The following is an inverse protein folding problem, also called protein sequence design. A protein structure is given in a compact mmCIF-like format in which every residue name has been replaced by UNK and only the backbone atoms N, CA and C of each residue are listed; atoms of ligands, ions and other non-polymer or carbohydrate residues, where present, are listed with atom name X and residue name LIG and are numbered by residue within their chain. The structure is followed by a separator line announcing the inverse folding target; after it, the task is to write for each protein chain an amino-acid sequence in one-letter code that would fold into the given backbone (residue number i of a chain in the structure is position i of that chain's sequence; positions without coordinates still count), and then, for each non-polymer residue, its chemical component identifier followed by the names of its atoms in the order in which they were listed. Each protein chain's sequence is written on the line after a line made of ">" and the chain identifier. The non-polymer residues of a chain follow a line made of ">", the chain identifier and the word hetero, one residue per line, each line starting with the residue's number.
data_IF_904979699740
#
_entry.id   IF_904979699740
#
_cell.length_a   1.000
_cell.length_b   1.000
_cell.length_c   1.000
_cell.angle_alpha   90.00
_cell.angle_beta   90.00
_cell.angle_gamma   90.00
#
_symmetry.space_group_name_H-M   'P 1'
#
loop_
_entity.id
_entity.type
_entity.pdbx_description
1 polymer ?
#
# COMPACT_ATOMS: atom_id res chain seq x y z
N UNK A 1 0.45 18.59 11.28
CA UNK A 1 -0.04 17.00 12.27
C UNK A 1 -1.35 16.54 12.32
N UNK A 2 -2.28 17.45 13.39
CA UNK A 2 -3.50 16.28 13.32
C UNK A 2 -4.17 15.83 11.79
N UNK A 3 -3.60 16.62 10.84
CA UNK A 3 -4.45 16.77 9.34
C UNK A 3 -4.01 15.03 8.69
N UNK A 4 -2.50 14.90 9.00
CA UNK A 4 -2.09 14.05 8.69
C UNK A 4 -2.25 12.70 9.72
N UNK A 5 -2.00 12.96 10.84
CA UNK A 5 -2.76 11.36 11.29
C UNK A 5 -3.88 11.20 11.05
N UNK A 6 -5.16 11.97 10.67
CA UNK A 6 -6.33 11.58 10.52
C UNK A 6 -6.45 11.49 9.02
N UNK A 7 -5.19 11.62 7.93
CA UNK A 7 -5.48 10.86 7.06
C UNK A 7 -4.62 9.41 7.26
N UNK A 8 -3.85 9.17 8.13
CA UNK A 8 -3.27 7.92 8.29
C UNK A 8 -4.80 7.07 8.53
N UNK A 9 -5.11 7.74 9.88
CA UNK A 9 -6.45 6.91 9.80
C UNK A 9 -7.12 6.07 8.94
N UNK A 10 -8.37 7.75 8.17
CA UNK A 10 -8.96 7.29 6.61
C UNK A 10 -8.09 6.27 5.79
N UNK A 11 -6.61 6.34 5.31
CA UNK A 11 -5.53 5.46 4.58
C UNK A 11 -5.89 3.59 5.14
N UNK A 12 -6.06 3.85 6.28
CA UNK A 12 -6.24 2.78 7.16
C UNK A 12 -7.27 2.53 7.21
N UNK A 13 -8.41 3.19 7.19
CA UNK A 13 -10.27 2.66 6.88
C UNK A 13 -10.24 2.65 4.93
N UNK A 14 -9.59 2.72 4.62
CA UNK A 14 -9.73 2.77 2.85
C UNK A 14 -10.64 4.49 2.80
N UNK A 15 -10.97 4.92 3.55
CA UNK A 15 -11.51 5.89 2.75
C UNK A 15 -11.42 6.94 1.33
N UNK A 16 -11.30 6.65 0.54
CA UNK A 16 -10.79 7.25 -0.57
C UNK A 16 -11.00 8.76 -0.33
N UNK A 17 -12.44 9.02 -0.56
CA UNK A 17 -12.30 10.65 -1.13
C UNK A 17 -12.47 11.60 0.09
N UNK A 18 -12.51 10.81 1.70
CA UNK A 18 -11.60 12.48 2.82
C UNK A 18 -10.15 11.60 2.57
N UNK A 19 -9.85 10.78 2.21
CA UNK A 19 -8.07 10.63 1.87
C UNK A 19 -7.60 11.68 1.21
N UNK A 20 -8.25 11.96 0.14
CA UNK A 20 -7.79 12.49 -1.22
C UNK A 20 -7.67 13.89 -0.41
N UNK A 21 -8.74 14.16 -0.44
CA UNK A 21 -9.12 15.58 0.38
C UNK A 21 -8.64 16.09 1.16
N UNK A 22 -8.06 15.10 2.24
CA UNK A 22 -7.08 15.51 3.22
C UNK A 22 -5.80 15.74 3.33
N UNK A 23 -5.16 14.87 1.98
CA UNK A 23 -4.09 14.68 1.53
C UNK A 23 -3.59 16.08 0.56
N UNK A 24 -4.68 16.46 0.56
CA UNK A 24 -4.22 18.00 -0.81
C UNK A 24 -4.31 18.92 0.25
N UNK A 25 -5.41 18.84 1.07
CA UNK A 25 -5.20 20.15 2.19
C UNK A 25 -3.64 20.09 2.86
N UNK A 26 -3.19 19.19 3.15
CA UNK A 26 -1.89 19.18 3.72
C UNK A 26 -0.99 19.39 2.85
N UNK A 27 -0.69 19.30 1.37
CA UNK A 27 -0.26 19.54 0.59
C UNK A 27 0.13 20.80 0.12
N UNK A 28 -1.26 21.75 -0.22
CA UNK A 28 -1.25 23.19 0.24
C UNK A 28 -0.85 23.87 0.97
N UNK A 29 -0.83 23.21 2.39
CA UNK A 29 -0.16 23.87 3.59
C UNK A 29 1.20 24.10 3.71
N UNK A 30 1.66 22.84 3.49
CA UNK A 30 3.18 22.57 3.25
C UNK A 30 3.75 23.69 2.40
N UNK A 31 3.14 23.76 1.05
CA UNK A 31 3.58 24.29 -0.09
C UNK A 31 3.89 25.78 0.13
N UNK A 32 2.68 26.16 0.56
CA UNK A 32 2.62 27.54 1.53
C UNK A 32 3.51 27.85 2.26
N UNK A 33 3.60 26.77 3.37
CA UNK A 33 5.13 26.86 4.13
C UNK A 33 6.50 27.05 3.92
N UNK A 34 6.76 26.17 2.69
CA UNK A 34 7.92 25.99 2.17
C UNK A 34 8.00 27.45 1.27
N UNK A 35 7.16 27.99 0.16
CA UNK A 35 6.87 29.19 -0.86
C UNK A 35 7.29 30.16 0.43
N UNK A 36 6.64 30.59 1.33
CA UNK A 36 6.86 31.80 2.36
C UNK A 36 8.22 32.20 2.82
N UNK A 37 8.96 30.42 3.09
CA UNK A 37 10.58 30.99 3.28
C UNK A 37 11.50 31.46 2.08
N UNK A 38 10.77 31.28 0.59
CA UNK A 38 11.70 31.57 -0.36
C UNK A 38 11.76 32.57 -0.96
N UNK A 39 10.43 33.67 0.14
CA UNK A 39 10.41 35.13 -0.41
C UNK A 39 10.64 36.08 0.71
N UNK A 40 11.46 35.50 1.81
CA UNK A 40 12.72 36.04 2.80
C UNK A 40 13.59 35.26 2.48
N UNK A 41 14.60 36.68 1.85
CA UNK A 41 16.17 36.39 1.14
C UNK A 41 16.87 35.76 2.30
N UNK A 42 16.88 35.24 3.03
CA UNK A 42 17.58 34.71 3.76
C UNK A 42 16.82 33.11 4.84
N UNK A 43 16.63 32.27 3.69
CA UNK A 43 15.74 31.54 3.84
C UNK A 43 16.06 30.27 5.22
N UNK A 44 15.79 30.54 6.19
CA UNK A 44 16.11 29.39 7.33
C UNK A 44 16.13 27.77 7.09
N UNK A 45 16.93 27.09 7.40
CA UNK A 45 16.29 25.72 6.41
C UNK A 45 14.95 25.41 7.10
N UNK A 46 14.54 24.37 6.69
CA UNK A 46 13.57 23.88 6.71
C UNK A 46 13.69 23.32 8.23
N UNK A 47 12.64 23.34 9.83
CA UNK A 47 13.04 22.94 11.19
C UNK A 47 13.15 21.36 10.56
N UNK A 48 13.75 20.79 11.48
CA UNK A 48 13.88 19.01 11.71
C UNK A 48 12.11 18.53 11.29
N UNK A 49 11.48 19.12 12.69
CA UNK A 49 9.83 19.15 12.37
C UNK A 49 9.13 19.15 11.24
N UNK A 50 9.55 20.03 10.28
CA UNK A 50 8.76 20.34 8.70
C UNK A 50 9.21 19.74 8.32
N UNK A 51 10.39 19.19 7.62
CA UNK A 51 11.08 18.33 7.32
C UNK A 51 10.35 16.89 7.57
N UNK A 52 10.25 15.58 8.52
CA UNK A 52 9.66 15.11 9.22
C UNK A 52 8.51 15.19 8.47
N UNK A 53 7.84 16.15 8.65
CA UNK A 53 5.96 16.20 8.18
C UNK A 53 5.96 16.46 6.66
N UNK A 54 7.26 16.93 5.77
CA UNK A 54 7.41 16.39 4.52
C UNK A 54 7.50 14.86 4.10
N UNK A 55 8.11 14.47 4.99
CA UNK A 55 8.56 12.97 4.84
C UNK A 55 6.96 11.65 5.26
N UNK A 56 6.47 12.42 6.47
CA UNK A 56 4.68 11.88 6.85
C UNK A 56 3.82 11.82 5.74
N UNK A 57 4.20 13.24 4.87
CA UNK A 57 3.16 13.89 4.17
C UNK A 57 3.40 12.53 2.48
N UNK A 58 4.62 12.87 2.14
CA UNK A 58 5.29 11.54 1.14
C UNK A 58 4.89 10.15 1.70
N UNK A 59 4.99 9.84 2.69
CA UNK A 59 4.43 8.84 2.66
C UNK A 59 3.09 8.17 2.60
N UNK A 60 2.60 8.85 3.53
CA UNK A 60 0.86 8.66 3.49
C UNK A 60 0.28 8.64 1.62
N UNK A 61 1.37 9.87 0.90
CA UNK A 61 0.66 9.73 -0.80
C UNK A 61 1.33 8.65 -1.36
N UNK A 62 2.36 8.00 -0.96
CA UNK A 62 2.72 6.49 -1.66
C UNK A 62 1.74 5.51 -1.29
N UNK A 63 1.35 5.39 -0.19
CA UNK A 63 0.30 4.66 0.89
C UNK A 63 -0.83 4.68 -0.27
N UNK A 64 -1.67 5.77 0.02
CA UNK A 64 -2.71 6.47 -1.13
C UNK A 64 -2.51 5.84 -2.19
N UNK A 65 -1.50 5.92 -3.19
CA UNK A 65 -1.43 5.85 -4.48
C UNK A 65 -1.48 4.43 -4.57
N UNK A 66 -0.54 3.28 -3.56
CA UNK A 66 -0.53 2.01 -3.81
C UNK A 66 -1.95 1.39 -3.43
N UNK A 67 -2.67 1.87 -2.94
CA UNK A 67 -4.26 1.39 -2.13
C UNK A 67 -4.88 1.80 -3.14
N UNK A 68 -5.13 2.90 -4.19
CA UNK A 68 -5.81 3.25 -4.99
C UNK A 68 -5.54 3.14 -6.43
N UNK A 69 -4.24 2.43 -6.87
CA UNK A 69 -3.40 2.70 -8.13
C UNK A 69 -4.40 1.91 -9.11
N UNK A 70 -5.15 1.09 -9.25
CA UNK A 70 -6.17 0.77 -10.26
C UNK A 70 -7.57 1.23 -10.52
N UNK A 71 -7.60 1.92 -9.82
CA UNK A 71 -8.32 2.63 -9.53
C UNK A 71 -8.18 4.38 -10.18
N UNK A 72 -7.08 4.91 -9.83
CA UNK A 72 -6.53 5.85 -10.40
C UNK A 72 -6.02 5.69 -11.53
N UNK A 73 -5.44 4.44 -11.80
CA UNK A 73 -4.75 4.14 -13.45
C UNK A 73 -6.51 4.11 -14.63
N UNK A 74 -7.62 3.39 -13.80
CA UNK A 74 -8.42 3.64 -14.91
C UNK A 74 -9.00 4.40 -14.83
N UNK A 75 -9.47 5.41 -14.07
CA UNK A 75 -10.35 6.52 -14.26
C UNK A 75 -9.35 7.92 -14.40
N UNK A 76 -7.93 7.89 -14.87
CA UNK A 76 -7.08 8.61 -15.49
C UNK A 76 -7.75 9.39 -16.81
N UNK A 77 -7.97 10.43 -17.39
CA UNK A 77 -7.93 10.96 -18.77
C UNK A 77 -6.34 10.47 -19.36
N UNK A 78 -5.44 10.29 -18.70
CA UNK A 78 -4.15 10.15 -19.22
C UNK A 78 -3.50 9.21 -18.40
N UNK A 79 -3.12 7.92 -18.60
CA UNK A 79 -2.73 7.21 -18.05
C UNK A 79 -1.08 7.26 -17.99
N UNK A 80 -0.45 8.06 -18.82
CA UNK A 80 1.31 8.60 -18.80
C UNK A 80 1.36 9.37 -17.46
N UNK A 81 0.02 10.28 -16.72
CA UNK A 81 0.37 11.01 -15.90
C UNK A 81 0.29 10.49 -14.72
N UNK A 82 -0.11 9.69 -14.51
CA UNK A 82 -0.16 8.34 -13.32
C UNK A 82 0.62 7.57 -13.24
N UNK A 83 1.66 7.48 -14.23
CA UNK A 83 2.74 6.91 -14.26
C UNK A 83 4.26 7.54 -13.83
N UNK A 84 3.83 8.90 -15.03
CA UNK A 84 4.73 10.05 -14.46
C UNK A 84 4.92 10.26 -12.85
N UNK A 85 3.87 10.08 -11.84
CA UNK A 85 3.27 10.91 -10.75
C UNK A 85 4.21 9.65 -10.01
N UNK A 86 3.97 8.51 -10.16
CA UNK A 86 4.36 7.58 -9.06
C UNK A 86 5.71 7.26 -9.74
N UNK A 87 6.51 7.57 -10.48
CA UNK A 87 8.14 7.58 -10.32
C UNK A 87 8.31 8.60 -9.66
N UNK A 88 7.68 9.60 -9.82
CA UNK A 88 7.99 10.95 -8.72
C UNK A 88 8.16 10.69 -7.26
N UNK A 89 7.27 9.54 -6.72
CA UNK A 89 7.09 9.51 -5.41
C UNK A 89 8.09 9.19 -4.63
N UNK A 90 8.15 9.05 -3.28
CA UNK A 90 8.92 8.92 -2.21
C UNK A 90 8.17 8.57 -1.00
N UNK A 91 8.22 7.08 -0.74
CA UNK A 91 8.60 6.00 -1.49
C UNK A 91 8.01 5.96 -2.92
N UNK A 92 8.82 5.38 -3.84
CA UNK A 92 8.44 4.95 -5.23
C UNK A 92 8.22 3.93 -4.87
N UNK A 93 6.71 3.53 -3.94
CA UNK A 93 6.53 1.87 -3.50
C UNK A 93 5.69 1.00 -4.67
N UNK A 94 4.86 1.58 -6.23
CA UNK A 94 4.73 0.98 -6.75
C UNK A 94 5.40 1.17 -7.82
N UNK A 95 6.51 1.48 -8.29
CA UNK A 95 7.38 1.12 -8.90
C UNK A 95 8.35 0.30 -9.46
N UNK A 96 8.63 0.49 -7.91
CA UNK A 96 9.03 -1.20 -7.28
C UNK A 96 8.72 -2.16 -7.29
N UNK A 97 7.46 -2.61 -7.34
CA UNK A 97 7.04 -3.30 -7.20
C UNK A 97 6.97 -3.50 -9.22
N UNK A 98 6.49 -2.74 -9.91
CA UNK A 98 6.60 -2.52 -10.98
C UNK A 98 7.98 -3.59 -11.82
N UNK A 99 8.92 -2.51 -11.63
CA UNK A 99 10.59 -3.28 -11.84
C UNK A 99 10.94 -4.30 -11.52
N UNK A 100 10.06 -4.89 -10.14
CA UNK A 100 10.63 -6.12 -9.49
C UNK A 100 9.55 -7.59 -10.08
N UNK A 101 7.88 -6.91 -10.56
CA UNK A 101 7.25 -7.77 -11.66
C UNK A 101 7.80 -8.05 -13.38
N UNK A 102 8.43 -6.89 -13.73
CA UNK A 102 8.85 -7.09 -15.27
C UNK A 102 10.23 -7.96 -14.93
N UNK A 103 10.87 -7.98 -13.74
CA UNK A 103 12.79 -8.52 -13.87
C UNK A 103 12.12 -9.69 -13.34
N UNK A 104 11.05 -10.12 -12.82
CA UNK A 104 10.63 -11.83 -12.48
C UNK A 104 9.56 -12.10 -13.19
N UNK A 105 9.71 -12.57 -14.70
CA UNK A 105 8.29 -13.21 -15.13
C UNK A 105 8.03 -13.79 -14.30
N UNK A 106 6.65 -14.36 -14.42
CA UNK A 106 5.74 -15.17 -13.93
C UNK A 106 5.40 -15.05 -12.60
N UNK A 107 5.97 -13.79 -11.63
CA UNK A 107 5.46 -12.83 -10.35
C UNK A 107 4.74 -12.29 -10.64
N UNK A 108 3.71 -12.28 -9.48
CA UNK A 108 2.55 -11.59 -9.07
C UNK A 108 2.35 -11.07 -7.67
N UNK A 109 2.22 -9.73 -7.23
CA UNK A 109 2.50 -8.64 -5.65
C UNK A 109 1.37 -8.14 -5.92
N UNK A 110 0.53 -8.48 -5.05
CA UNK A 110 -0.56 -8.41 -4.37
C UNK A 110 -0.73 -7.71 -3.06
N UNK A 111 -2.17 -6.36 -3.00
CA UNK A 111 -2.01 -6.57 -1.27
C UNK A 111 -3.51 -6.75 -1.21
N UNK A 112 -4.09 -6.66 0.18
CA UNK A 112 -5.41 -7.67 0.47
C UNK A 112 -5.55 -6.51 2.18
N UNK A 113 -7.02 -6.17 1.89
CA UNK A 113 -7.31 -5.40 3.00
C UNK A 113 -8.16 -6.35 4.30
N UNK A 114 -8.22 -6.31 5.23
CA UNK A 114 -9.08 -6.92 6.64
C UNK A 114 -10.12 -6.05 6.35
N UNK A 115 -11.37 -6.04 5.89
CA UNK A 115 -13.13 -5.63 5.49
C UNK A 115 -13.81 -5.48 7.14
N UNK A 116 -13.08 -6.68 7.43
CA UNK A 116 -13.98 -7.40 9.15
C UNK A 116 -13.52 -6.48 9.69
N UNK A 117 -12.66 -5.69 10.14
CA UNK A 117 -12.50 -5.06 10.99
C UNK A 117 -12.60 -3.09 10.91
N UNK A 118 -13.60 -3.44 9.61
CA UNK A 118 -13.74 -1.62 9.29
C UNK A 118 -15.22 -1.34 10.60
N UNK A 119 -15.73 -0.31 10.76
CA UNK A 119 -16.94 0.16 11.50
C UNK A 119 -17.98 0.81 10.10
N UNK A 120 -17.61 0.06 9.46
CA UNK A 120 -18.55 0.30 8.29
C UNK A 120 -19.00 -1.21 6.96
N UNK A 121 -19.91 -1.27 6.38
CA UNK A 121 -19.55 -2.45 5.19
C UNK A 121 -18.80 -1.20 4.21
N UNK A 122 -18.17 -2.78 4.14
CA UNK A 122 -17.15 -2.57 2.53
C UNK A 122 -17.89 -2.85 1.45
N UNK A 123 -17.61 -1.48 0.30
CA UNK A 123 -18.72 -1.19 -0.75
C UNK A 123 -18.26 -1.29 -2.06
N UNK A 124 -16.73 -1.76 -1.75
CA UNK A 124 -15.71 -1.62 -2.89
C UNK A 124 -14.78 -0.46 -2.49
N UNK A 125 -13.50 -0.74 -3.84
CA UNK A 125 -12.58 0.24 -3.46
C UNK A 125 -12.58 1.78 -3.79
N UNK A 126 -13.44 1.85 -4.56
CA UNK A 126 -14.15 3.33 -5.10
C UNK A 126 -14.85 3.83 -4.38
N UNK A 127 -14.89 5.40 -4.78
CA UNK A 127 -16.02 6.38 -3.85
C UNK A 127 -17.28 5.58 -4.34
N UNK A 128 -18.40 5.73 -3.33
CA UNK A 128 -19.28 5.54 -3.12
C UNK A 128 -20.19 6.61 -3.06
N UNK A 129 -21.19 6.96 -3.90
CA UNK A 129 -21.40 8.26 -3.58
C UNK A 129 -22.92 7.93 -2.79
N UNK A 130 -23.17 8.65 -1.26
CA UNK A 130 -24.24 8.85 -0.30
C UNK A 130 -25.30 8.91 -1.08
N UNK A 131 -25.74 7.52 -0.58
CA UNK A 131 -27.34 7.58 -0.68
C UNK A 131 -26.93 6.41 -1.91
N UNK A 132 -26.49 5.78 -2.66
CA UNK A 132 -26.16 4.57 -3.44
C UNK A 132 -26.06 3.16 -3.26
N UNK A 133 -25.47 3.18 -1.94
CA UNK A 133 -25.21 2.47 -0.79
C UNK A 133 -25.88 0.74 -0.82
N UNK A 134 -27.26 0.90 -1.45
CA UNK A 134 -27.91 0.27 -1.81
C UNK A 134 -27.93 -0.49 -2.76
N UNK A 135 -27.64 0.21 -3.74
CA UNK A 135 -27.37 -0.23 -5.01
C UNK A 135 -25.71 -1.06 -5.31
N UNK A 136 -25.05 -0.73 -4.52
CA UNK A 136 -23.30 -1.62 -4.43
C UNK A 136 -24.04 -2.91 -3.35
N UNK A 137 -23.79 -4.34 -4.38
CA UNK A 137 -23.74 -5.28 -3.61
C UNK A 137 -22.88 -5.49 -2.76
N UNK A 138 -23.16 -5.62 -1.22
CA UNK A 138 -22.24 -6.00 -0.19
C UNK A 138 -21.14 -6.89 -0.73
N UNK A 139 -20.07 -7.10 -0.87
CA UNK A 139 -18.99 -8.14 -1.40
C UNK A 139 -19.14 -8.40 -0.16
N UNK A 140 -19.03 -10.20 -0.80
CA UNK A 140 -19.44 -11.28 0.59
C UNK A 140 -17.71 -11.38 0.60
N UNK A 141 -16.68 -10.98 0.45
CA UNK A 141 -15.59 -11.33 0.66
C UNK A 141 -14.65 -10.32 1.63
N UNK A 142 -14.73 -10.76 2.87
CA UNK A 142 -13.80 -9.86 3.84
C UNK A 142 -12.95 -9.31 3.91
N UNK A 143 -11.74 -10.03 2.81
CA UNK A 143 -10.52 -9.83 2.80
C UNK A 143 -10.48 -9.58 1.09
N UNK A 144 -10.59 -8.45 0.46
CA UNK A 144 -10.74 -7.77 -0.68
C UNK A 144 -9.29 -7.60 -1.17
N UNK A 145 -9.01 -8.18 -2.39
CA UNK A 145 -7.37 -7.46 -3.16
C UNK A 145 -7.48 -6.20 -3.70
N UNK A 146 -6.72 -5.28 -2.86
CA UNK A 146 -7.32 -3.96 -3.06
C UNK A 146 -5.63 -3.36 -4.17
N UNK A 147 -4.72 -4.06 -4.57
CA UNK A 147 -3.66 -3.80 -5.17
C UNK A 147 -3.71 -5.34 -6.13
N UNK A 148 -3.03 -5.16 -7.40
CA UNK A 148 -2.17 -6.05 -7.76
C UNK A 148 -1.09 -6.01 -8.86
N UNK A 149 -0.02 -6.08 -9.20
CA UNK A 149 0.99 -6.23 -10.38
C UNK A 149 1.03 -7.75 -10.70
N UNK A 150 1.07 -8.13 -12.00
CA UNK A 150 0.81 -7.34 -13.07
C UNK A 150 -0.71 -6.39 -12.72
N UNK A 151 -1.41 -5.11 -13.48
CA UNK A 151 -2.24 -4.54 -13.30
C UNK A 151 -3.55 -5.66 -14.14
N UNK A 152 -4.61 -5.61 -13.17
CA UNK A 152 -5.97 -6.85 -13.79
C UNK A 152 -6.86 -5.66 -13.48
N UNK A 153 -8.04 -6.18 -14.43
CA UNK A 153 -9.72 -4.86 -14.72
C UNK A 153 -10.07 -5.06 -13.82
N UNK A 154 -10.01 -5.49 -12.38
CA UNK A 154 -10.63 -5.12 -11.12
C UNK A 154 -9.98 -5.56 -9.87
N UNK A 155 -8.63 -5.83 -9.31
CA UNK A 155 -7.76 -6.52 -9.10
C UNK A 155 -8.11 -7.83 -8.27
N UNK A 156 -8.67 -8.82 -9.21
CA UNK A 156 -9.06 -10.00 -9.32
C UNK A 156 -8.08 -10.65 -9.68
N UNK A 157 -7.78 -11.93 -8.21
CA UNK A 157 -6.92 -12.91 -8.95
C UNK A 157 -7.69 -13.93 -9.61
N UNK A 158 -6.72 -14.66 -9.60
CA UNK A 158 -7.50 -16.80 -9.76
C UNK A 158 -7.91 -17.16 -8.76
N UNK A 159 -9.29 -17.48 -8.57
CA UNK A 159 -9.77 -18.13 -7.25
C UNK A 159 -8.84 -19.12 -7.06
N UNK A 160 -8.37 -19.97 -7.83
CA UNK A 160 -6.95 -20.75 -6.61
C UNK A 160 -5.80 -20.33 -6.09
N UNK A 161 -5.92 -19.22 -6.82
CA UNK A 161 -4.36 -18.26 -5.97
C UNK A 161 -5.25 -17.51 -4.63
N UNK A 162 -6.24 -16.95 -5.16
CA UNK A 162 -7.10 -16.54 -3.71
C UNK A 162 -7.12 -17.55 -2.76
N UNK A 163 -7.51 -18.70 -2.78
CA UNK A 163 -7.59 -19.41 -1.81
C UNK A 163 -6.38 -19.86 -0.63
N UNK A 164 -5.37 -19.93 -1.85
CA UNK A 164 -3.67 -20.67 -1.41
C UNK A 164 -3.27 -19.40 -0.69
N UNK A 165 -3.68 -17.85 -0.55
CA UNK A 165 -2.94 -17.00 0.38
C UNK A 165 -4.17 -16.51 1.05
N UNK A 166 -5.40 -16.62 1.27
CA UNK A 166 -6.20 -16.55 2.02
C UNK A 166 -5.86 -17.88 3.55
N UNK A 167 -5.26 -19.02 2.99
CA UNK A 167 -4.86 -19.83 3.71
C UNK A 167 -3.76 -19.08 4.43
N UNK A 168 -3.06 -18.70 4.29
CA UNK A 168 -1.95 -18.08 5.17
C UNK A 168 -2.29 -16.88 5.50
N UNK A 169 -3.13 -16.03 5.01
CA UNK A 169 -3.54 -14.68 5.72
C UNK A 169 -4.33 -14.88 7.41
N UNK A 170 -5.06 -16.32 7.18
CA UNK A 170 -5.33 -16.44 8.16
C UNK A 170 -4.63 -16.91 9.61
N UNK A 171 -3.55 -17.19 8.92
CA UNK A 171 -2.43 -18.14 10.44
C UNK A 171 -1.76 -16.56 10.73
N UNK A 172 -1.85 -15.48 9.78
CA UNK A 172 -1.37 -14.22 10.24
C UNK A 172 -1.73 -13.42 10.83
N UNK A 173 -3.64 -13.55 11.50
CA UNK A 173 -3.99 -12.80 11.59
C UNK A 173 -3.94 -12.05 13.16
N UNK A 174 -3.59 -13.02 14.17
CA UNK A 174 -2.90 -12.94 15.44
C UNK A 174 -1.09 -12.20 15.52
N UNK A 175 -0.87 -11.88 14.75
CA UNK A 175 0.44 -11.57 14.31
C UNK A 175 0.63 -9.98 14.57
N UNK A 176 1.78 -9.74 15.59
CA UNK A 176 1.73 -8.36 15.10
C UNK A 176 2.75 -7.73 13.98
N UNK A 177 2.14 -7.40 13.23
CA UNK A 177 2.75 -6.13 11.81
C UNK A 177 4.24 -5.83 12.56
N UNK A 178 4.18 -5.26 13.29
CA UNK A 178 5.56 -4.17 14.16
C UNK A 178 6.80 -5.43 14.44
N UNK A 179 6.46 -6.50 14.46
CA UNK A 179 7.42 -7.88 15.57
C UNK A 179 8.27 -7.65 14.32
N UNK A 180 9.91 -8.00 14.25
CA UNK A 180 11.09 -8.19 14.11
C UNK A 180 11.82 -9.40 14.24
N UNK A 181 12.26 -10.42 14.29
CA UNK A 181 11.89 -10.66 12.54
C UNK A 181 10.65 -11.00 12.11
N UNK A 182 10.29 -10.26 10.78
CA UNK A 182 8.79 -10.15 10.28
C UNK A 182 8.41 -11.88 10.21
N UNK A 183 7.69 -12.38 9.95
CA UNK A 183 6.68 -13.71 9.68
C UNK A 183 6.49 -13.51 8.03
N UNK A 184 7.16 -14.62 7.72
CA UNK A 184 6.44 -15.09 5.83
C UNK A 184 6.15 -15.82 5.98
N UNK A 185 4.84 -16.17 5.55
CA UNK A 185 4.70 -17.82 5.45
C UNK A 185 4.68 -17.89 3.71
N UNK A 186 5.45 -19.18 3.58
CA UNK A 186 5.79 -19.82 2.49
C UNK A 186 4.85 -20.73 2.15
N UNK A 187 4.34 -20.91 1.21
CA UNK A 187 3.69 -21.50 0.88
C UNK A 187 3.78 -22.04 -0.66
N UNK A 188 3.74 -23.60 -1.34
CA UNK A 188 3.98 -24.25 -2.78
C UNK A 188 2.96 -25.23 -3.16
N UNK A 189 2.26 -25.13 -4.13
CA UNK A 189 1.14 -25.81 -4.81
C UNK A 189 1.52 -26.30 -5.85
N UNK A 190 2.12 -27.55 -5.86
CA UNK A 190 2.38 -28.47 -7.08
C UNK A 190 1.37 -28.50 -8.06
N UNK A 191 0.01 -28.58 -7.65
CA UNK A 191 -1.03 -28.61 -8.66
C UNK A 191 -1.19 -27.04 -9.62
N UNK A 192 -0.87 -26.02 -8.81
CA UNK A 192 -0.63 -24.78 -9.19
C UNK A 192 0.45 -24.62 -9.99
N UNK A 193 1.55 -25.38 -9.94
CA UNK A 193 3.27 -24.90 -10.22
C UNK A 193 3.46 -23.36 -9.90
N UNK A 194 3.21 -23.09 -8.47
CA UNK A 194 3.22 -21.85 -7.89
C UNK A 194 3.72 -22.08 -6.30
N UNK A 195 5.12 -20.72 -5.83
CA UNK A 195 5.46 -20.66 -4.67
C UNK A 195 4.44 -19.72 -4.47
N UNK A 196 4.02 -19.11 -2.67
CA UNK A 196 3.04 -18.19 -2.61
C UNK A 196 4.14 -17.81 -1.55
N UNK A 197 4.32 -16.47 -1.24
CA UNK A 197 4.92 -15.41 -0.21
C UNK A 197 4.05 -14.33 0.53
N UNK A 198 3.35 -15.14 1.90
CA UNK A 198 2.63 -14.10 2.14
C UNK A 198 2.63 -13.37 3.60
N UNK A 199 3.01 -11.77 3.66
CA UNK A 199 2.82 -11.60 5.38
C UNK A 199 2.13 -10.38 5.56
N UNK A 200 1.88 -10.12 6.68
CA UNK A 200 1.59 -8.95 7.57
C UNK A 200 2.01 -7.61 7.41
N UNK A 201 1.60 -6.56 6.83
CA UNK A 201 2.00 -4.91 6.47
C UNK A 201 1.79 -4.48 7.15
N UNK A 202 0.37 -4.29 7.97
CA UNK A 202 -0.31 -3.38 8.69
C UNK A 202 -1.37 -3.98 9.35
N UNK A 203 -2.14 -3.54 10.75
CA UNK A 203 -3.07 -4.16 11.28
C UNK A 203 -3.95 -4.70 10.15
N UNK A 204 -4.36 -4.44 9.11
CA UNK A 204 -5.35 -5.09 7.95
C UNK A 204 -5.07 -4.99 6.56
N UNK A 205 -3.49 -4.86 6.50
CA UNK A 205 -2.92 -5.13 5.08
C UNK A 205 -2.24 -5.74 5.33
N UNK A 206 -2.20 -7.24 4.25
CA UNK A 206 -1.43 -8.07 3.73
C UNK A 206 -0.68 -8.19 2.51
N UNK A 207 0.50 -8.24 2.52
CA UNK A 207 1.09 -8.29 1.23
C UNK A 207 1.11 -10.20 0.93
N UNK A 208 0.93 -10.78 -0.41
CA UNK A 208 1.54 -11.54 -1.34
C UNK A 208 1.84 -11.28 -2.37
N UNK A 209 3.45 -12.69 -2.15
CA UNK A 209 3.87 -12.88 -4.10
C UNK A 209 3.64 -14.22 -4.41
N UNK A 210 2.99 -14.69 -5.42
CA UNK A 210 2.64 -15.31 -6.36
C UNK A 210 3.77 -15.97 -7.48
N UNK A 211 4.78 -16.76 -7.63
CA UNK A 211 5.38 -16.97 -8.24
C UNK A 211 5.24 -18.51 -8.77
N UNK A 212 5.15 -18.28 -10.43
CA UNK A 212 5.21 -19.56 -11.09
C UNK A 212 6.55 -20.61 -10.97
N UNK A 213 6.77 -21.81 -10.52
CA UNK A 213 7.52 -22.48 -9.43
C UNK A 213 7.11 -23.97 -9.50
N UNK A 214 8.00 -25.05 -10.19
CA UNK A 214 7.55 -26.09 -10.55
C UNK A 214 8.32 -27.16 -9.47
N UNK A 215 9.32 -26.64 -9.10
CA UNK A 215 10.49 -27.41 -8.48
C UNK A 215 10.11 -27.01 -6.86
N UNK A 216 9.33 -26.15 -6.35
CA UNK A 216 9.92 -25.58 -5.08
C UNK A 216 10.87 -24.35 -4.54
N UNK A 217 11.75 -24.62 -5.46
CA UNK A 217 13.32 -23.98 -5.18
C UNK A 217 13.28 -22.82 -4.43
N UNK A 218 12.07 -22.00 -5.47
CA UNK A 218 12.04 -20.20 -5.44
C UNK A 218 11.66 -19.94 -4.23
N UNK A 219 11.11 -20.90 -2.83
CA UNK A 219 11.19 -20.70 -1.58
C UNK A 219 12.61 -20.31 -0.79
N UNK A 220 13.49 -21.19 -1.43
CA UNK A 220 14.74 -20.73 -0.42
C UNK A 220 15.20 -19.17 -0.97
N UNK A 221 15.02 -18.17 -2.34
CA UNK A 221 15.14 -17.32 -2.51
C UNK A 221 15.15 -15.99 -1.86
N UNK A 222 16.57 -15.42 -1.30
CA UNK A 222 16.08 -14.04 -0.39
C UNK A 222 15.47 -12.74 -0.75
N UNK A 223 15.60 -13.08 -2.27
CA UNK A 223 15.38 -11.77 -2.58
C UNK A 223 13.28 -11.36 -2.61
N UNK A 224 12.82 -12.63 -2.60
CA UNK A 224 11.54 -11.86 -2.21
C UNK A 224 11.30 -11.76 -1.27
N UNK A 225 12.17 -12.60 0.05
CA UNK A 225 11.87 -11.91 1.32
C UNK A 225 12.38 -10.78 1.50
N UNK A 226 13.75 -9.71 0.48
CA UNK A 226 14.22 -8.97 0.72
C UNK A 226 12.88 -7.69 0.40
N UNK A 227 12.42 -8.05 -1.20
CA UNK A 227 11.31 -7.23 -1.42
C UNK A 227 10.61 -6.91 -0.29
N UNK A 228 9.81 -8.39 0.23
CA UNK A 228 8.74 -7.77 0.91
C UNK A 228 8.90 -6.79 2.38
N UNK A 229 10.40 -7.05 3.14
CA UNK A 229 10.63 -6.44 4.15
C UNK A 229 10.77 -5.14 3.69
N UNK A 230 11.53 -5.11 2.87
CA UNK A 230 12.00 -3.35 2.64
C UNK A 230 10.58 -2.71 2.10
N UNK A 231 9.74 -3.69 1.23
CA UNK A 231 8.16 -2.86 1.09
C UNK A 231 7.65 -2.43 2.03
N UNK A 232 7.45 -3.02 3.22
CA UNK A 232 7.11 -2.80 4.84
C UNK A 232 7.23 -2.32 5.52
N UNK A 233 8.85 -2.07 5.66
CA UNK A 233 9.66 -0.99 6.05
C UNK A 233 9.08 0.30 5.38
N UNK A 234 9.09 0.01 4.02
CA UNK A 234 8.51 1.46 3.57
C UNK A 234 6.92 2.32 3.57
N UNK A 235 6.03 0.94 4.12
CA UNK A 235 4.82 1.97 4.50
C UNK A 235 4.55 1.52 5.73
N UNK A 236 5.38 1.08 6.23
CA UNK A 236 4.93 1.21 7.98
C UNK A 236 5.82 2.85 8.56
N UNK A 237 5.15 3.51 9.77
CA UNK A 237 5.09 4.46 9.76
C UNK A 237 5.90 4.47 11.32
N UNK A 238 6.78 3.19 11.75
CA UNK A 238 7.31 2.22 13.04
C UNK A 238 8.38 3.58 12.51
N UNK A 239 9.28 3.51 11.48
CA UNK A 239 10.78 3.94 10.87
C UNK A 239 10.57 6.06 11.38
N UNK A 240 9.70 6.39 10.61
CA UNK A 240 9.23 7.70 10.68
C UNK A 240 8.89 7.98 11.99
N UNK A 241 8.29 7.31 12.81
CA UNK A 241 8.03 7.96 13.99
C UNK A 241 9.06 7.45 14.68
N UNK A 242 9.93 6.93 14.71
CA UNK A 242 11.13 6.94 15.70
C UNK A 242 12.21 8.23 15.36
N UNK A 243 12.24 8.37 14.09
CA UNK A 243 13.23 9.58 13.71
C UNK A 243 12.46 10.56 14.43
N UNK A 244 11.07 11.06 14.74
CA UNK A 244 11.14 12.41 15.57
C UNK A 244 12.06 12.25 17.18
N UNK A 245 12.17 10.97 17.30
CA UNK A 245 12.52 10.93 18.91
C UNK A 245 14.46 11.09 19.11
N UNK A 246 15.02 11.30 17.16
CA UNK A 246 16.46 11.56 17.18
C UNK A 246 16.50 12.18 16.14
N UNK A 247 16.28 13.36 15.70
CA UNK A 247 16.01 14.81 14.69
C UNK A 247 17.60 14.54 14.21
N UNK A 248 18.18 13.63 13.50
CA UNK A 248 19.66 13.77 12.86
C UNK A 248 19.57 15.47 11.94
#
# INVERSE_FOLDING_TARGET
>A
MAAALKAQCQLGDLEFLNSILTLSSISCKLDQYYAQKDLVGVGSPPTPLCSWLRKLYSLLLAKFTLYWYSVLHSGATNPTDIQEAVVKENPAIVSQIEDFVSTNEGTTVSFFFDAYLQDFAYLGHSYVPPGAAEMYVKSSVAIPCIFTMPLAESNTLPVSDYAVIMRAVNSLLSVDSSSKPREIISLHEAQLQKSFFVLKVESRVYMAIAVVDETGEQREKAHFRDLMCRLCDCIQMVDLCRSLQNPA
#
